data_IF_727709211404
#
_entry.id   IF_727709211404
#
_cell.length_a   1.000
_cell.length_b   1.000
_cell.length_c   1.000
_cell.angle_alpha   90.00
_cell.angle_beta   90.00
_cell.angle_gamma   90.00
#
_symmetry.space_group_name_H-M   'P 1'
#
loop_
_entity.id
_entity.type
_entity.pdbx_description
1 polymer ?
#
# COMPACT_ATOMS: atom_id res chain seq x y z
N UNK A 1 1.53 -48.86 16.14
CA UNK A 1 1.81 -47.70 16.60
C UNK A 1 2.93 -47.29 15.11
N UNK A 2 2.14 -46.20 14.04
CA UNK A 2 2.80 -45.75 13.35
C UNK A 2 3.24 -44.35 13.43
N UNK A 3 4.37 -43.90 13.85
CA UNK A 3 4.81 -42.11 13.99
C UNK A 3 4.48 -41.45 13.31
N UNK A 4 3.34 -40.52 13.20
CA UNK A 4 2.84 -39.28 13.27
C UNK A 4 4.36 -38.35 12.71
N UNK A 5 4.91 -38.21 11.62
CA UNK A 5 5.55 -37.20 11.68
C UNK A 5 5.33 -36.07 10.77
N UNK A 6 5.31 -34.95 12.21
CA UNK A 6 4.67 -33.77 11.96
C UNK A 6 5.21 -32.49 10.97
N UNK A 7 4.06 -32.90 9.96
CA UNK A 7 4.54 -31.93 8.84
C UNK A 7 4.46 -30.55 9.42
N UNK A 8 5.39 -30.16 9.86
CA UNK A 8 5.55 -28.57 10.34
C UNK A 8 4.86 -27.53 9.42
N UNK A 9 4.07 -26.92 9.39
CA UNK A 9 3.57 -25.97 7.91
C UNK A 9 4.23 -24.80 7.60
N UNK A 10 5.09 -25.32 6.09
CA UNK A 10 6.07 -24.12 5.57
C UNK A 10 4.48 -23.18 5.25
N UNK A 11 4.59 -22.32 5.67
CA UNK A 11 4.49 -20.76 5.96
C UNK A 11 4.46 -20.03 4.35
N UNK A 12 4.35 -20.48 3.13
CA UNK A 12 4.41 -19.84 2.16
C UNK A 12 4.34 -18.16 1.88
N UNK A 13 4.99 -17.90 2.02
CA UNK A 13 4.79 -16.32 2.12
C UNK A 13 4.40 -15.94 0.83
N UNK A 14 3.19 -15.95 0.51
CA UNK A 14 2.40 -15.15 0.09
C UNK A 14 2.89 -13.61 -0.61
N UNK A 15 3.17 -13.48 -1.52
CA UNK A 15 3.62 -11.93 -1.92
C UNK A 15 1.90 -10.93 -2.12
N UNK A 16 2.07 -10.14 -1.33
CA UNK A 16 0.87 -9.29 -1.15
C UNK A 16 0.57 -8.99 -2.51
N UNK A 17 -0.80 -8.61 -2.94
CA UNK A 17 -1.67 -8.66 -4.07
C UNK A 17 -1.29 -7.56 -4.60
N UNK A 18 -0.99 -6.55 -4.43
CA UNK A 18 -1.46 -5.53 -4.70
C UNK A 18 0.29 -5.13 -5.51
N UNK A 19 1.03 -6.23 -5.12
CA UNK A 19 2.80 -6.10 -5.59
C UNK A 19 2.36 -7.45 -6.56
N UNK A 20 1.64 -8.36 -7.04
CA UNK A 20 1.96 -9.03 -7.79
C UNK A 20 1.90 -8.36 -9.58
N UNK A 21 2.77 -9.36 -10.46
CA UNK A 21 3.14 -9.03 -11.70
C UNK A 21 2.18 -9.93 -12.38
N UNK A 22 1.23 -8.62 -13.30
CA UNK A 22 0.50 -9.20 -14.09
C UNK A 22 0.76 -9.30 -15.76
N UNK A 23 2.20 -9.10 -16.08
CA UNK A 23 2.80 -9.16 -17.35
C UNK A 23 3.18 -7.91 -17.20
N UNK A 24 4.03 -6.94 -16.51
CA UNK A 24 4.98 -5.93 -16.32
C UNK A 24 3.77 -4.53 -15.67
N UNK A 25 2.75 -4.95 -15.06
CA UNK A 25 2.28 -4.01 -14.27
C UNK A 25 1.44 -4.65 -13.18
N UNK A 26 1.34 -3.97 -12.23
CA UNK A 26 0.75 -4.53 -10.74
C UNK A 26 -0.23 -3.50 -10.56
N UNK A 27 -0.70 -4.41 -9.72
CA UNK A 27 -2.60 -3.04 -8.93
C UNK A 27 -2.18 -1.87 -8.50
N UNK A 28 -1.17 -2.32 -7.57
CA UNK A 28 -0.59 -1.04 -7.27
C UNK A 28 -0.16 -0.06 -8.52
N UNK A 29 0.69 0.16 -9.07
CA UNK A 29 0.97 0.75 -10.46
C UNK A 29 -0.38 1.65 -11.13
N UNK A 30 -1.65 0.19 -11.46
CA UNK A 30 -2.95 0.77 -12.01
C UNK A 30 -3.12 2.03 -10.69
N UNK A 31 -3.72 1.77 -9.66
CA UNK A 31 -3.97 3.18 -8.94
C UNK A 31 -3.10 3.75 -9.16
N UNK A 32 -1.75 4.10 -8.81
CA UNK A 32 -0.81 5.48 -8.53
C UNK A 32 -1.05 5.99 -10.25
N UNK A 33 -1.42 5.24 -11.38
CA UNK A 33 -1.69 5.88 -12.57
C UNK A 33 -2.89 6.63 -12.62
N UNK A 34 -3.78 5.98 -12.06
CA UNK A 34 -5.36 6.74 -11.64
C UNK A 34 -5.27 7.94 -10.88
N UNK A 35 -4.64 7.46 -9.65
CA UNK A 35 -4.42 9.01 -8.88
C UNK A 35 -3.46 10.30 -9.23
N UNK A 36 -2.45 9.55 -10.23
CA UNK A 36 -1.73 10.97 -10.77
C UNK A 36 -2.20 11.70 -11.93
N UNK A 37 -3.66 11.96 -11.76
CA UNK A 37 -4.03 12.65 -12.79
C UNK A 37 -4.23 14.04 -12.22
N UNK A 38 -4.38 15.30 -13.32
CA UNK A 38 -4.16 16.61 -12.60
C UNK A 38 -5.96 16.83 -11.26
N UNK A 39 -6.99 16.04 -11.24
CA UNK A 39 -7.62 16.47 -10.60
C UNK A 39 -7.50 16.04 -9.12
N UNK A 40 -6.06 15.37 -8.99
CA UNK A 40 -5.57 14.70 -7.40
C UNK A 40 -4.65 15.91 -7.14
N UNK A 41 -4.13 15.91 -5.87
CA UNK A 41 -3.61 16.27 -5.13
C UNK A 41 -2.43 15.10 -5.16
N UNK A 42 -0.78 15.53 -4.63
CA UNK A 42 0.26 14.13 -4.58
C UNK A 42 -0.30 13.47 -3.83
N UNK A 43 -0.13 11.65 -3.72
CA UNK A 43 -0.75 10.59 -3.04
C UNK A 43 -0.36 10.61 -1.79
N UNK A 44 -1.14 10.46 -0.71
CA UNK A 44 -0.61 9.85 0.48
C UNK A 44 -0.65 8.34 0.43
N UNK A 45 0.28 7.42 1.06
CA UNK A 45 0.12 5.89 0.69
C UNK A 45 0.29 5.80 2.37
N UNK A 46 -0.51 5.07 2.53
CA UNK A 46 -0.67 4.34 4.30
C UNK A 46 -0.25 2.77 3.61
N UNK A 47 0.86 1.93 4.52
CA UNK A 47 1.33 0.93 3.91
C UNK A 47 1.74 0.44 5.41
N UNK A 48 2.06 -1.16 5.67
CA UNK A 48 3.26 -1.69 6.60
C UNK A 48 4.73 -1.22 6.32
N UNK A 49 5.41 -0.86 6.91
CA UNK A 49 7.19 -0.80 6.66
C UNK A 49 7.63 -1.77 6.35
N UNK A 50 7.12 -2.93 6.18
CA UNK A 50 7.37 -3.88 5.55
C UNK A 50 7.54 -3.98 3.95
N UNK A 51 6.54 -3.41 3.31
CA UNK A 51 6.15 -3.01 2.14
C UNK A 51 6.85 -2.04 1.26
N UNK A 52 7.71 -0.82 2.23
CA UNK A 52 8.13 0.27 1.74
C UNK A 52 8.91 0.15 0.80
N UNK A 53 9.82 -0.59 0.39
CA UNK A 53 10.52 -1.34 -0.61
C UNK A 53 9.95 -0.96 -2.22
N UNK A 54 9.03 -2.04 -1.64
CA UNK A 54 7.83 -2.03 -2.61
C UNK A 54 7.13 -0.87 -3.34
N UNK A 55 6.89 -0.43 -2.14
CA UNK A 55 5.97 1.26 -2.35
C UNK A 55 6.77 2.03 -3.66
N UNK A 56 8.30 2.27 -2.80
CA UNK A 56 9.19 3.13 -3.65
C UNK A 56 9.66 2.81 -4.59
N UNK A 57 9.52 1.44 -5.21
CA UNK A 57 9.65 1.05 -6.54
C UNK A 57 8.76 1.37 -7.47
N UNK A 58 7.11 1.12 -7.05
CA UNK A 58 6.28 1.23 -7.73
C UNK A 58 5.84 2.85 -7.76
N UNK A 59 6.34 3.99 -6.96
CA UNK A 59 6.43 5.12 -7.32
C UNK A 59 6.98 5.67 -8.48
N UNK A 60 8.51 5.22 -8.16
CA UNK A 60 9.52 5.28 -9.33
C UNK A 60 8.97 5.05 -10.78
N UNK A 61 8.55 3.78 -10.68
CA UNK A 61 8.23 3.31 -12.20
C UNK A 61 6.93 3.69 -12.35
N UNK A 62 5.87 4.29 -11.79
CA UNK A 62 4.73 5.33 -11.81
C UNK A 62 5.58 6.89 -12.13
N UNK A 63 6.60 6.86 -12.23
CA UNK A 63 6.98 8.83 -11.95
C UNK A 63 7.01 9.68 -10.81
N UNK A 64 6.43 8.96 -9.67
CA UNK A 64 5.18 10.11 -8.99
C UNK A 64 6.78 10.35 -8.07
N UNK A 65 6.90 11.99 -8.09
CA UNK A 65 8.22 12.34 -7.72
C UNK A 65 7.28 13.59 -6.10
N UNK A 66 5.59 13.59 -6.13
CA UNK A 66 5.32 14.12 -5.04
C UNK A 66 4.60 13.05 -4.39
N UNK A 67 4.74 13.02 -2.91
CA UNK A 67 4.34 11.92 -2.30
C UNK A 67 4.47 11.78 -0.60
N UNK A 68 3.34 11.30 0.19
CA UNK A 68 3.78 11.22 1.37
C UNK A 68 3.67 9.71 1.38
N UNK A 69 4.28 8.80 2.51
CA UNK A 69 4.36 7.97 3.12
C UNK A 69 3.96 7.40 4.43
N UNK A 70 2.86 7.16 4.65
CA UNK A 70 2.54 6.95 6.22
C UNK A 70 2.66 5.63 6.46
N UNK A 71 3.47 5.62 7.03
CA UNK A 71 4.31 3.68 7.72
C UNK A 71 3.19 3.39 9.14
N UNK A 72 2.18 2.20 8.99
CA UNK A 72 1.67 1.79 9.73
C UNK A 72 2.53 0.75 10.55
N UNK A 73 2.55 0.76 12.13
CA UNK A 73 3.87 -0.28 12.95
C UNK A 73 3.25 -1.49 12.79
N UNK A 74 2.01 -1.62 12.71
CA UNK A 74 1.10 -3.32 12.51
C UNK A 74 0.01 -3.24 11.76
N UNK A 75 -0.66 -4.46 11.28
CA UNK A 75 -1.92 -4.52 10.54
C UNK A 75 -3.18 -4.02 11.52
N UNK A 76 -3.60 -3.42 11.21
CA UNK A 76 -4.44 -2.59 12.28
C UNK A 76 -6.11 -2.15 11.35
N UNK A 77 -6.18 -2.80 9.95
CA UNK A 77 -6.89 -2.26 9.12
C UNK A 77 -7.35 -0.93 8.76
N UNK A 78 -8.30 -0.40 7.82
CA UNK A 78 -8.44 0.18 7.12
C UNK A 78 -8.83 1.75 7.69
N UNK A 79 -9.36 1.50 9.52
CA UNK A 79 -10.02 2.62 9.72
C UNK A 79 -9.05 3.43 10.50
N UNK A 80 -8.23 3.19 11.49
CA UNK A 80 -6.80 3.59 11.97
C UNK A 80 -5.73 4.48 10.73
N UNK A 81 -5.76 3.51 9.47
CA UNK A 81 -4.88 3.87 8.15
C UNK A 81 -5.51 5.39 7.36
N UNK A 82 -6.85 5.49 7.54
CA UNK A 82 -7.91 6.41 7.18
C UNK A 82 -7.54 7.55 8.12
N UNK A 83 -7.74 7.35 9.71
CA UNK A 83 -7.94 8.25 10.77
C UNK A 83 -6.61 9.08 10.69
N UNK A 84 -4.97 8.19 10.68
CA UNK A 84 -3.61 8.31 10.42
C UNK A 84 -3.17 9.77 9.24
N UNK A 85 -3.88 8.94 8.17
CA UNK A 85 -3.92 9.51 6.89
C UNK A 85 -4.80 11.11 7.35
N UNK A 86 -5.81 11.09 7.51
CA UNK A 86 -6.28 12.42 7.59
C UNK A 86 -6.24 13.88 8.75
N UNK A 87 -5.39 12.76 9.55
CA UNK A 87 -4.83 13.91 10.74
C UNK A 87 -3.10 14.58 10.65
N UNK A 88 -2.63 14.09 8.96
CA UNK A 88 -1.47 14.72 8.67
C UNK A 88 -1.67 16.87 8.79
N UNK A 89 -0.68 17.11 9.59
CA UNK A 89 -0.71 18.53 9.99
C UNK A 89 -0.97 19.57 8.40
N UNK A 90 -0.70 18.76 8.02
CA UNK A 90 -0.62 19.60 6.44
C UNK A 90 -1.62 19.30 5.52
N UNK A 91 -3.07 18.51 5.97
CA UNK A 91 -3.83 18.14 5.30
C UNK A 91 -4.96 19.55 5.58
N UNK A 92 -5.01 20.55 4.75
CA UNK A 92 -6.40 21.15 4.92
C UNK A 92 -7.98 20.78 6.02
N UNK A 93 -8.05 21.05 6.76
CA UNK A 93 -9.42 20.46 7.39
C UNK A 93 -10.59 20.18 6.43
N UNK A 94 -10.90 21.64 5.90
CA UNK A 94 -11.91 21.24 4.35
C UNK A 94 -11.96 20.77 3.66
N UNK A 95 -10.13 20.25 3.21
CA UNK A 95 -10.09 19.71 1.66
C UNK A 95 -10.81 18.09 1.94
N UNK A 96 -11.62 17.98 0.56
CA UNK A 96 -12.24 16.19 0.78
C UNK A 96 -11.06 15.48 0.28
N UNK A 97 -11.12 14.31 1.09
CA UNK A 97 -10.49 13.25 0.93
C UNK A 97 -10.93 12.16 0.02
N UNK A 98 -9.99 11.34 -0.73
CA UNK A 98 -10.88 10.36 -1.12
C UNK A 98 -9.56 8.90 -1.22
N UNK A 99 -10.42 7.96 -0.80
CA UNK A 99 -9.45 6.82 -0.32
C UNK A 99 -9.31 5.87 -1.26
N UNK A 100 -8.44 4.92 -1.72
CA UNK A 100 -8.65 3.88 -2.51
C UNK A 100 -7.93 2.36 -2.00
N UNK A 101 -8.40 1.68 -2.42
CA UNK A 101 -7.30 0.50 -2.08
C UNK A 101 -6.46 0.19 -3.02
N UNK A 102 -5.27 -0.40 -3.16
CA UNK A 102 -4.48 -0.44 -3.83
C UNK A 102 -3.92 -1.91 -4.32
N UNK A 103 -5.28 -2.91 -4.04
CA UNK A 103 -5.54 -4.05 -5.11
C UNK A 103 -6.54 -3.85 -5.39
#
# INVERSE_FOLDING_TARGET
MAQEQDFGQIKKKHQAKQFIDFGGWSLIQKTLERVNKPIFDFPIISTNLKYLKQVKQALKKSKIKKFKIVLEPAKKNTAPAILASALIKDIPLEQPLMFFAAD
#
